data_IF_038885615269
#
_entry.id   IF_038885615269
#
_cell.length_a   1.000
_cell.length_b   1.000
_cell.length_c   1.000
_cell.angle_alpha   90.00
_cell.angle_beta   90.00
_cell.angle_gamma   90.00
#
_symmetry.space_group_name_H-M   'P 1'
#
loop_
_entity.id
_entity.type
_entity.pdbx_description
1 polymer ?
#
# COMPACT_ATOMS: atom_id res chain seq x y z
N UNK A 1 -0.09 13.78 -18.50
CA UNK A 1 0.49 12.54 -19.14
C UNK A 1 1.30 11.74 -18.23
N UNK A 2 1.32 10.42 -18.83
CA UNK A 2 1.57 9.46 -17.44
C UNK A 2 3.31 9.26 -19.16
N UNK A 3 4.06 8.98 -18.19
CA UNK A 3 5.51 8.30 -19.11
C UNK A 3 5.35 6.70 -18.70
N UNK A 4 5.54 6.01 -19.04
CA UNK A 4 5.92 4.69 -19.21
C UNK A 4 7.35 4.38 -19.65
N UNK A 5 8.10 3.99 -19.46
CA UNK A 5 9.17 2.71 -20.00
C UNK A 5 8.31 1.52 -20.96
N UNK A 6 9.40 1.36 -21.96
CA UNK A 6 8.96 0.34 -23.39
C UNK A 6 8.79 -0.64 -22.61
N UNK A 7 9.46 -1.32 -21.43
CA UNK A 7 9.57 -2.68 -20.97
C UNK A 7 8.53 -2.93 -19.89
N UNK A 8 7.58 -1.88 -19.64
CA UNK A 8 6.13 -2.29 -19.41
C UNK A 8 5.01 -2.93 -20.41
N UNK A 9 5.45 -2.89 -21.63
CA UNK A 9 4.86 -3.47 -22.46
C UNK A 9 5.20 -4.85 -23.23
N UNK A 10 4.54 -5.63 -22.61
CA UNK A 10 5.28 -7.21 -22.89
C UNK A 10 4.07 -8.34 -23.48
N UNK A 11 3.59 -7.45 -24.38
CA UNK A 11 2.32 -8.20 -25.08
C UNK A 11 1.56 -9.35 -24.45
N UNK A 12 1.42 -8.93 -23.34
CA UNK A 12 0.79 -9.67 -22.33
C UNK A 12 0.07 -8.50 -21.35
N UNK A 13 -0.86 -9.21 -19.91
CA UNK A 13 -1.67 -7.96 -19.18
C UNK A 13 0.13 -7.78 -17.90
N UNK A 14 1.23 -8.53 -18.09
CA UNK A 14 2.34 -8.75 -16.99
C UNK A 14 3.29 -7.20 -16.53
N UNK A 15 2.83 -6.12 -17.30
CA UNK A 15 3.25 -4.62 -17.19
C UNK A 15 1.90 -3.84 -16.68
N UNK A 16 0.59 -4.34 -16.71
CA UNK A 16 -0.46 -3.65 -15.93
C UNK A 16 -0.76 -2.88 -14.42
N UNK A 17 0.11 -4.19 -13.77
CA UNK A 17 0.46 -2.80 -12.32
C UNK A 17 1.16 -1.96 -12.55
N UNK A 18 2.08 -1.98 -13.41
CA UNK A 18 2.63 -0.40 -13.62
C UNK A 18 1.95 0.55 -13.89
N UNK A 19 0.39 0.30 -15.04
CA UNK A 19 -0.25 0.91 -15.50
C UNK A 19 -1.21 1.62 -14.31
N UNK A 20 -1.72 0.87 -13.30
CA UNK A 20 -2.35 1.01 -12.26
C UNK A 20 -1.91 1.55 -11.07
N UNK A 21 -0.70 1.47 -11.36
CA UNK A 21 -0.07 2.72 -10.28
C UNK A 21 0.05 4.30 -10.73
N UNK A 22 0.21 4.03 -11.87
CA UNK A 22 0.74 5.37 -12.56
C UNK A 22 -0.80 6.37 -12.78
N UNK A 23 -1.68 5.08 -12.97
CA UNK A 23 -3.30 6.11 -12.81
C UNK A 23 -3.99 6.22 -11.39
N UNK A 24 -3.51 5.25 -10.17
CA UNK A 24 -3.67 5.87 -9.22
C UNK A 24 -3.35 6.74 -8.35
N UNK A 25 -2.12 7.47 -8.94
CA UNK A 25 -1.45 8.41 -8.99
C UNK A 25 -2.25 9.69 -9.47
N UNK A 26 -3.46 9.76 -10.33
CA UNK A 26 -4.55 10.47 -10.63
C UNK A 26 -5.27 11.41 -9.58
N UNK A 27 -5.78 10.69 -8.32
CA UNK A 27 -5.56 11.03 -6.94
C UNK A 27 -4.70 11.20 -6.07
N UNK A 28 -3.94 10.26 -5.47
CA UNK A 28 -3.02 9.99 -4.80
C UNK A 28 -1.37 10.41 -4.86
N UNK A 29 -1.26 11.93 -5.29
CA UNK A 29 0.36 12.66 -5.61
C UNK A 29 -0.05 13.27 -6.77
N UNK A 30 -1.17 13.13 -7.72
CA UNK A 30 -1.61 14.60 -8.50
C UNK A 30 -2.78 15.51 -7.49
N UNK A 31 -3.69 14.87 -7.27
CA UNK A 31 -4.86 15.12 -6.91
C UNK A 31 -4.60 15.77 -5.06
N UNK A 32 -4.17 14.92 -4.23
CA UNK A 32 -4.09 15.28 -2.91
C UNK A 32 -2.60 14.81 -3.16
N UNK A 33 -1.65 15.76 -2.74
CA UNK A 33 -0.32 16.09 -2.57
C UNK A 33 0.17 16.27 -1.59
N UNK A 34 1.68 15.10 -0.83
CA UNK A 34 1.87 15.37 0.23
C UNK A 34 2.47 16.74 0.36
N UNK A 35 2.47 17.78 1.52
CA UNK A 35 3.22 19.18 1.68
C UNK A 35 4.52 19.11 1.34
N UNK A 36 5.23 17.88 2.07
CA UNK A 36 6.24 17.69 2.41
C UNK A 36 6.98 16.55 1.75
N UNK A 37 8.63 16.58 1.55
CA UNK A 37 9.21 15.23 1.02
C UNK A 37 9.07 14.07 2.00
N UNK A 38 9.37 14.56 3.26
CA UNK A 38 9.07 14.33 4.29
C UNK A 38 7.84 12.86 4.62
N UNK A 39 7.15 13.29 4.14
CA UNK A 39 5.41 12.95 3.72
C UNK A 39 5.15 12.06 2.44
N UNK A 40 6.69 11.70 1.94
CA UNK A 40 6.05 11.12 0.27
C UNK A 40 5.43 10.07 0.45
N UNK A 41 5.37 9.27 1.75
CA UNK A 41 4.60 7.81 2.04
C UNK A 41 2.99 8.45 1.93
N UNK A 42 2.76 9.33 1.63
CA UNK A 42 1.21 10.00 1.80
C UNK A 42 0.83 9.71 0.27
N UNK A 43 2.02 9.71 -0.41
CA UNK A 43 1.67 10.21 -2.06
C UNK A 43 1.72 8.34 -2.45
N UNK A 44 3.25 7.83 -2.50
CA UNK A 44 3.15 6.07 -2.89
C UNK A 44 2.61 5.18 -1.98
N UNK A 45 2.49 5.27 -0.83
CA UNK A 45 1.92 3.82 -0.15
C UNK A 45 0.22 4.35 -0.11
N UNK A 46 -0.13 5.54 -0.21
CA UNK A 46 -1.59 5.23 -0.83
C UNK A 46 -2.02 5.09 -2.24
N UNK A 47 -1.19 5.36 -2.92
CA UNK A 47 -0.98 4.87 -4.70
C UNK A 47 -1.18 3.17 -4.80
N UNK A 48 -0.40 3.08 -4.04
CA UNK A 48 0.35 1.07 -3.99
C UNK A 48 -1.01 0.56 -3.44
N UNK A 49 -1.70 1.32 -2.28
CA UNK A 49 -2.88 0.42 -1.72
C UNK A 49 -4.06 0.70 -3.13
N UNK A 50 -4.41 1.58 -3.85
CA UNK A 50 -4.98 1.78 -4.50
C UNK A 50 -5.27 0.86 -6.12
N UNK A 51 -3.38 0.98 -6.21
CA UNK A 51 -3.10 0.04 -7.65
C UNK A 51 -3.76 -1.53 -7.11
N UNK A 52 -3.26 -2.04 -5.75
CA UNK A 52 -3.76 -3.19 -5.52
C UNK A 52 -5.51 -3.13 -5.74
N UNK A 53 -6.38 -2.89 -4.70
CA UNK A 53 -7.05 -2.44 -5.31
C UNK A 53 -7.63 -2.63 -6.79
N UNK A 54 -7.09 -1.95 -7.54
CA UNK A 54 -7.60 -2.13 -8.96
C UNK A 54 -7.04 -3.34 -9.31
N UNK A 55 -5.78 -3.58 -9.42
CA UNK A 55 -5.19 -5.25 -9.38
C UNK A 55 -6.49 -6.46 -8.84
N UNK A 56 -6.59 -6.40 -7.95
CA UNK A 56 -7.80 -7.30 -7.14
C UNK A 56 -9.51 -6.89 -7.95
N UNK A 57 -10.24 -5.99 -8.47
CA UNK A 57 -10.69 -6.04 -9.03
C UNK A 57 -10.71 -6.87 -10.22
N UNK A 58 -9.71 -6.25 -10.94
CA UNK A 58 -9.45 -6.54 -12.79
C UNK A 58 -8.87 -8.47 -12.45
N UNK A 59 -8.11 -8.59 -11.85
CA UNK A 59 -7.29 -9.95 -12.08
C UNK A 59 -7.43 -10.59 -10.80
N UNK A 60 -8.53 -10.29 -10.14
CA UNK A 60 -8.91 -11.41 -9.05
C UNK A 60 -7.90 -11.66 -8.11
N UNK A 61 -8.31 -11.96 -6.71
CA UNK A 61 -7.76 -11.76 -5.26
C UNK A 61 -6.33 -12.37 -5.37
N UNK A 62 -6.42 -13.70 -6.02
CA UNK A 62 -5.39 -14.41 -5.89
C UNK A 62 -3.59 -13.31 -6.28
N UNK A 63 -3.99 -12.75 -7.60
CA UNK A 63 -3.44 -11.77 -8.14
C UNK A 63 -2.77 -10.60 -7.06
N UNK A 64 -3.99 -10.23 -6.46
CA UNK A 64 -3.57 -9.25 -6.27
C UNK A 64 -2.83 -9.52 -4.27
N UNK A 65 -3.37 -10.54 -3.93
CA UNK A 65 -2.29 -11.18 -2.81
C UNK A 65 -0.84 -11.86 -3.11
N UNK A 66 -0.59 -11.87 -4.44
CA UNK A 66 0.84 -12.54 -4.96
C UNK A 66 0.90 -11.23 -5.31
N UNK A 67 0.59 -10.09 -5.55
CA UNK A 67 1.47 -8.44 -6.00
C UNK A 67 1.65 -8.30 -4.23
N UNK A 68 0.90 -8.22 -3.15
CA UNK A 68 1.25 -8.02 -1.94
C UNK A 68 1.98 -8.32 -1.46
N UNK A 69 2.45 -10.12 -1.70
CA UNK A 69 3.45 -11.18 -1.36
C UNK A 69 4.48 -10.84 -1.96
N UNK A 70 4.51 -10.24 -3.56
CA UNK A 70 6.50 -9.87 -3.94
C UNK A 70 6.46 -8.76 -3.14
N UNK A 71 6.12 -7.94 -3.17
CA UNK A 71 6.05 -6.54 -2.40
C UNK A 71 6.89 -6.82 -0.85
N UNK A 72 6.55 -7.58 -0.42
CA UNK A 72 6.89 -8.42 1.30
C UNK A 72 8.26 -9.34 0.89
N UNK A 73 9.38 -8.43 1.62
CA UNK A 73 10.28 -9.78 1.88
C UNK A 73 10.19 -10.28 2.53
N UNK A 74 10.16 -11.32 1.84
CA UNK A 74 9.18 -12.68 2.19
C UNK A 74 9.92 -13.52 3.66
N UNK A 75 9.01 -14.48 4.44
CA UNK A 75 9.49 -14.70 5.59
C UNK A 75 10.52 -15.69 5.83
N UNK A 76 11.53 -15.63 6.27
CA UNK A 76 12.47 -16.21 6.58
C UNK A 76 12.31 -18.35 6.94
N UNK A 77 12.91 -19.15 6.37
CA UNK A 77 12.57 -20.15 6.55
C UNK A 77 12.57 -21.09 8.12
N UNK A 78 13.14 -20.27 9.01
CA UNK A 78 12.98 -20.37 10.16
C UNK A 78 12.25 -19.48 11.40
N UNK A 79 10.93 -18.81 10.84
CA UNK A 79 10.56 -17.79 11.59
C UNK A 79 9.31 -18.82 12.36
N UNK A 80 9.49 -18.64 13.81
CA UNK A 80 8.73 -18.89 14.55
C UNK A 80 7.27 -18.09 14.69
N UNK A 81 6.06 -18.09 14.72
CA UNK A 81 4.73 -17.38 14.41
C UNK A 81 5.55 -16.56 15.49
N UNK A 82 5.46 -15.03 14.75
CA UNK A 82 5.87 -13.49 15.59
C UNK A 82 4.54 -12.72 15.95
N UNK A 83 4.46 -12.86 17.65
CA UNK A 83 3.95 -11.47 18.16
C UNK A 83 4.61 -10.23 17.89
N UNK A 84 4.67 -9.97 16.37
CA UNK A 84 5.51 -8.82 15.59
C UNK A 84 5.22 -7.53 16.31
N UNK A 85 6.72 -6.80 16.71
CA UNK A 85 6.13 -5.48 17.58
C UNK A 85 5.29 -4.66 16.92
N UNK A 86 6.18 -4.46 15.70
CA UNK A 86 6.18 -3.71 14.34
C UNK A 86 4.58 -3.82 14.17
N UNK A 87 4.09 -5.00 14.09
CA UNK A 87 2.53 -5.45 13.21
C UNK A 87 1.76 -5.00 14.38
N UNK A 88 2.37 -5.19 15.95
CA UNK A 88 0.97 -5.14 16.62
C UNK A 88 0.77 -3.67 16.93
N UNK A 89 1.79 -2.82 16.54
CA UNK A 89 1.97 -1.15 16.60
C UNK A 89 1.10 -0.96 15.47
N UNK A 90 1.13 -1.17 14.30
CA UNK A 90 0.18 -0.75 13.40
C UNK A 90 -0.88 -1.08 13.72
N UNK A 91 -1.51 -2.32 14.08
CA UNK A 91 -2.63 -2.57 14.37
C UNK A 91 -3.24 -1.59 15.34
N UNK A 92 -2.13 -1.30 16.55
CA UNK A 92 -2.49 -0.50 17.50
C UNK A 92 -3.28 0.86 16.72
N UNK A 93 -1.87 1.62 16.17
CA UNK A 93 -2.10 3.23 15.57
C UNK A 93 -3.23 2.73 14.43
N UNK A 94 -3.76 1.60 13.79
CA UNK A 94 -5.37 1.96 12.81
C UNK A 94 -6.00 1.29 13.63
N UNK A 95 -6.23 0.74 14.65
CA UNK A 95 -7.39 1.33 15.70
C UNK A 95 -7.43 2.70 16.74
N UNK A 96 -6.30 3.31 16.76
CA UNK A 96 -6.23 4.80 17.19
C UNK A 96 -7.11 5.46 16.06
N UNK A 97 -6.48 5.63 15.02
CA UNK A 97 -7.10 6.49 14.06
C UNK A 97 -8.90 5.85 13.47
N UNK A 98 -9.15 4.80 14.03
CA UNK A 98 -10.49 4.62 13.79
C UNK A 98 -11.04 5.16 15.35
N UNK A 99 -10.93 5.75 15.76
CA UNK A 99 -11.12 6.31 17.13
C UNK A 99 -11.07 7.92 17.27
N UNK A 100 -10.39 7.92 15.62
CA UNK A 100 -10.29 9.67 15.77
C UNK A 100 -9.15 9.90 15.68
N UNK A 101 -8.12 9.61 15.71
CA UNK A 101 -6.39 10.03 16.38
C UNK A 101 -6.16 9.74 15.48
N UNK A 102 -5.27 10.57 14.60
CA UNK A 102 -4.10 10.50 13.30
C UNK A 102 -2.83 10.38 14.37
N UNK A 103 -1.94 9.06 14.04
CA UNK A 103 -1.05 8.85 13.96
C UNK A 103 0.03 9.86 13.89
N UNK A 104 0.90 10.18 14.96
CA UNK A 104 2.22 11.07 14.56
C UNK A 104 3.02 11.31 13.97
N UNK A 105 3.68 12.25 13.45
CA UNK A 105 4.82 11.92 12.56
C UNK A 105 5.86 11.29 13.36
N UNK A 106 6.08 11.33 14.56
CA UNK A 106 7.10 10.65 15.16
C UNK A 106 6.71 9.25 15.32
N UNK A 107 5.58 8.63 15.54
CA UNK A 107 5.35 7.39 15.63
C UNK A 107 5.47 6.02 14.36
N UNK A 108 5.44 6.88 13.14
CA UNK A 108 5.52 6.67 11.77
C UNK A 108 6.91 7.14 11.09
N UNK A 109 7.77 7.48 11.59
CA UNK A 109 8.57 8.56 10.60
C UNK A 109 9.98 7.44 10.06
N UNK A 110 9.88 5.92 10.30
CA UNK A 110 10.68 5.07 9.77
C UNK A 110 9.87 3.92 9.23
N UNK A 111 8.46 4.63 8.78
CA UNK A 111 8.00 3.17 8.17
C UNK A 111 8.30 3.55 7.10
N UNK A 112 8.63 2.51 6.09
CA UNK A 112 8.61 2.07 4.47
C UNK A 112 6.96 2.52 4.12
N UNK A 113 7.21 2.09 2.98
CA UNK A 113 5.56 1.71 2.14
C UNK A 113 4.98 0.41 2.73
N UNK A 114 5.35 -0.21 3.02
CA UNK A 114 5.26 -1.62 3.31
C UNK A 114 3.90 -1.67 4.49
N UNK A 115 4.79 -0.81 5.54
CA UNK A 115 3.94 -0.54 6.87
C UNK A 115 2.52 0.16 7.29
N UNK A 116 2.59 1.34 6.00
CA UNK A 116 2.10 2.26 5.54
C UNK A 116 0.60 1.07 4.46
N UNK A 117 1.06 0.53 3.93
CA UNK A 117 -0.01 -0.25 3.43
C UNK A 117 -0.73 -1.72 4.54
N UNK A 118 -0.17 -1.74 5.32
CA UNK A 118 -0.56 -2.67 6.31
C UNK A 118 -1.02 -2.02 6.97
N UNK A 119 -1.08 -0.89 7.52
CA UNK A 119 -2.23 0.15 8.13
C UNK A 119 -2.98 0.60 7.42
N UNK A 120 -3.18 0.71 6.54
CA UNK A 120 -4.48 1.00 5.11
C UNK A 120 -5.49 -0.08 5.14
N UNK A 121 -4.75 -1.22 5.36
CA UNK A 121 -5.40 -2.50 5.33
C UNK A 121 -6.16 -2.81 6.32
N UNK A 122 -5.14 -2.27 7.34
CA UNK A 122 -6.11 -2.22 8.68
C UNK A 122 -7.01 -1.38 9.21
N UNK A 123 -6.81 -0.60 8.02
CA UNK A 123 -8.07 0.90 8.44
C UNK A 123 -9.16 0.78 7.75
N UNK A 124 -9.62 -0.70 7.48
CA UNK A 124 -11.39 -0.65 7.56
C UNK A 124 -11.45 -2.62 6.38
N UNK A 125 -12.06 -3.03 7.41
CA UNK A 125 -13.51 -3.72 6.84
C UNK A 125 -14.75 -3.47 7.01
N UNK A 126 -14.67 -2.16 7.26
CA UNK A 126 -16.25 -1.99 7.31
C UNK A 126 -17.30 -2.62 6.25
N UNK A 127 -18.46 -3.02 6.99
CA UNK A 127 -19.55 -3.30 6.13
C UNK A 127 -19.74 -2.89 5.06
N UNK A 128 -20.03 -3.44 4.21
CA UNK A 128 -20.77 -2.99 2.95
C UNK A 128 -22.34 -2.86 3.51
N UNK A 129 -22.50 -1.29 3.59
CA UNK A 129 -23.98 -0.38 3.81
C UNK A 129 -24.82 -0.63 2.36
#
# INVERSE_FOLDING_TARGET
MVFLTRTAIKGDAGGAQVVAHEFAHSWTGNLITNKTNEDFWLNEGFTTYAERRIIEVVQGEDRAALSIGMGWRGIPVDAFEPVSNIYSKIVLLANEFRLGRMPREDEVADWPGQEWELYLENLHKSAEA
#
